data_IF_946016249999
#
_entry.id   IF_946016249999
#
_cell.length_a   1.000
_cell.length_b   1.000
_cell.length_c   1.000
_cell.angle_alpha   90.00
_cell.angle_beta   90.00
_cell.angle_gamma   90.00
#
_symmetry.space_group_name_H-M   'P 1'
#
loop_
_entity.id
_entity.type
_entity.pdbx_description
1 polymer ?
#
# COMPACT_ATOMS: atom_id res chain seq x y z
N UNK A 1 -9.56 -48.66 57.70
CA UNK A 1 -10.74 -48.56 57.60
C UNK A 1 -12.02 -47.23 57.83
N UNK A 2 -12.47 -46.88 56.47
CA UNK A 2 -12.52 -47.35 54.74
C UNK A 2 -12.06 -46.43 53.59
N UNK A 3 -11.56 -46.73 52.58
CA UNK A 3 -11.71 -45.77 51.52
C UNK A 3 -12.67 -45.84 50.71
N UNK A 4 -12.85 -44.91 49.87
CA UNK A 4 -14.55 -44.81 48.58
C UNK A 4 -13.57 -45.14 47.23
N UNK A 5 -14.20 -45.83 46.25
CA UNK A 5 -13.89 -46.11 44.89
C UNK A 5 -13.68 -45.45 44.00
N UNK A 6 -12.25 -44.94 43.02
CA UNK A 6 -12.19 -44.80 42.16
C UNK A 6 -13.13 -44.07 40.65
N UNK A 7 -13.31 -43.18 40.29
CA UNK A 7 -13.39 -42.55 38.78
C UNK A 7 -12.68 -42.69 37.99
N UNK A 8 -13.81 -43.43 36.67
CA UNK A 8 -12.98 -43.57 35.60
C UNK A 8 -12.92 -42.22 34.55
N UNK A 9 -11.93 -41.66 33.93
CA UNK A 9 -12.08 -40.67 33.00
C UNK A 9 -12.48 -40.84 31.82
N UNK A 10 -13.90 -40.18 30.97
CA UNK A 10 -14.11 -40.41 29.69
C UNK A 10 -13.98 -39.10 29.01
N UNK A 11 -13.67 -38.47 27.72
CA UNK A 11 -13.17 -37.65 27.11
C UNK A 11 -14.14 -36.76 26.23
N UNK A 12 -14.62 -35.72 26.32
CA UNK A 12 -15.35 -34.41 26.11
C UNK A 12 -14.60 -34.88 24.39
N UNK A 13 -16.23 -34.60 23.92
CA UNK A 13 -16.47 -34.33 22.08
C UNK A 13 -17.31 -33.71 21.81
N UNK A 14 -17.19 -32.13 21.27
CA UNK A 14 -17.99 -31.70 20.29
C UNK A 14 -19.77 -31.14 20.41
N UNK A 15 -19.72 -30.09 20.22
CA UNK A 15 -20.90 -29.73 19.31
C UNK A 15 -20.55 -28.90 18.14
N UNK A 16 -21.54 -29.37 16.86
CA UNK A 16 -21.53 -29.41 15.90
C UNK A 16 -21.55 -28.00 15.00
N UNK A 17 -20.90 -27.95 14.08
CA UNK A 17 -20.95 -26.62 13.58
C UNK A 17 -22.44 -26.91 12.16
N UNK A 18 -23.28 -25.73 11.91
CA UNK A 18 -24.21 -25.85 10.80
C UNK A 18 -24.23 -24.50 10.36
N UNK A 19 -24.85 -24.38 9.39
CA UNK A 19 -24.41 -23.16 8.53
C UNK A 19 -25.04 -21.44 8.48
N UNK A 20 -24.60 -20.42 8.52
CA UNK A 20 -25.31 -19.58 8.39
C UNK A 20 -25.62 -19.29 6.83
N UNK A 21 -26.67 -19.18 6.84
CA UNK A 21 -27.33 -18.70 5.59
C UNK A 21 -27.87 -17.42 5.30
N UNK A 22 -27.77 -16.38 4.18
CA UNK A 22 -28.19 -15.55 4.05
C UNK A 22 -29.52 -14.49 3.98
N UNK A 23 -29.50 -13.98 4.71
CA UNK A 23 -31.17 -12.84 4.22
C UNK A 23 -30.32 -11.53 4.16
N UNK A 24 -30.29 -10.76 3.58
CA UNK A 24 -31.74 -10.02 2.67
C UNK A 24 -31.72 -8.33 3.30
N UNK A 25 -31.24 -7.63 2.84
CA UNK A 25 -32.69 -6.43 1.94
C UNK A 25 -31.82 -4.47 3.24
N UNK A 26 -32.18 -3.85 2.81
CA UNK A 26 -32.63 -2.66 1.53
C UNK A 26 -31.96 -1.92 0.74
N UNK A 27 -31.72 -1.74 -0.44
CA UNK A 27 -31.07 -0.09 -0.82
C UNK A 27 -31.98 0.66 -1.71
N UNK A 28 -33.14 1.66 -0.81
CA UNK A 28 -33.96 2.37 -2.02
C UNK A 28 -33.49 3.28 -2.15
N UNK A 29 -33.21 3.61 -3.45
CA UNK A 29 -32.96 4.69 -4.50
C UNK A 29 -33.47 5.65 -4.25
N UNK A 30 -32.40 7.03 -4.25
CA UNK A 30 -32.97 8.36 -4.86
C UNK A 30 -31.48 9.47 -5.08
N UNK A 31 -30.80 9.32 -6.33
CA UNK A 31 -31.33 10.43 -7.44
C UNK A 31 -30.72 11.92 -6.57
N UNK A 32 -29.90 12.24 -7.50
CA UNK A 32 -29.99 13.67 -8.09
C UNK A 32 -28.09 14.19 -8.51
N UNK A 33 -28.43 14.09 -9.74
CA UNK A 33 -27.19 14.83 -10.44
C UNK A 33 -26.82 16.59 -10.50
N UNK A 34 -25.40 16.85 -10.86
CA UNK A 34 -25.66 17.68 -11.46
C UNK A 34 -24.30 17.76 -12.62
N UNK A 35 -25.27 18.12 -14.09
CA UNK A 35 -24.28 18.32 -15.26
C UNK A 35 -24.05 19.80 -14.86
N UNK A 36 -22.52 19.93 -16.20
CA UNK A 36 -22.47 21.14 -17.10
C UNK A 36 -21.67 22.15 -16.09
N UNK A 37 -20.68 22.79 -16.09
CA UNK A 37 -20.01 24.18 -16.17
C UNK A 37 -18.61 23.89 -17.07
N UNK A 38 -19.03 24.17 -18.13
CA UNK A 38 -18.09 24.67 -19.35
C UNK A 38 -18.21 26.07 -19.46
N UNK A 39 -17.35 26.92 -19.48
CA UNK A 39 -17.26 28.30 -20.59
C UNK A 39 -17.25 29.53 -19.66
N UNK A 40 -16.35 30.22 -20.58
CA UNK A 40 -16.04 31.27 -20.06
C UNK A 40 -14.37 31.42 -19.04
N UNK A 41 -13.16 32.20 -19.88
CA UNK A 41 -12.75 33.08 -20.61
C UNK A 41 -11.89 33.22 -21.26
N UNK A 42 -11.62 33.31 -22.39
CA UNK A 42 -11.08 34.08 -23.10
C UNK A 42 -10.45 35.16 -23.20
N UNK A 43 -9.29 35.69 -22.80
CA UNK A 43 -8.46 37.41 -23.94
C UNK A 43 -7.38 37.61 -22.40
N UNK A 44 -6.54 37.42 -23.72
CA UNK A 44 -5.56 38.95 -23.45
C UNK A 44 -4.18 38.32 -24.40
N UNK A 45 -4.47 38.52 -25.86
CA UNK A 45 -3.11 39.03 -26.23
C UNK A 45 -2.09 39.85 -26.07
N UNK A 46 -0.78 39.33 -26.26
CA UNK A 46 0.67 40.42 -26.30
C UNK A 46 1.52 39.65 -26.54
N UNK A 47 2.30 40.08 -27.73
CA UNK A 47 3.12 39.34 -28.64
C UNK A 47 4.22 40.00 -27.64
N UNK A 48 5.74 39.56 -27.65
CA UNK A 48 6.70 40.23 -27.88
C UNK A 48 7.88 39.42 -28.35
N UNK A 49 8.34 39.89 -30.01
CA UNK A 49 9.48 40.36 -30.50
C UNK A 49 10.93 39.68 -30.22
N UNK A 50 11.36 39.54 -31.07
CA UNK A 50 12.97 38.75 -31.38
C UNK A 50 13.99 40.22 -31.50
N UNK A 51 14.99 39.52 -30.84
CA UNK A 51 16.53 40.37 -31.29
C UNK A 51 17.31 39.83 -31.80
N UNK A 52 17.58 40.00 -33.58
CA UNK A 52 19.25 39.66 -33.87
C UNK A 52 19.72 40.10 -33.14
N UNK A 53 21.26 39.87 -33.54
CA UNK A 53 22.47 40.30 -33.55
C UNK A 53 23.73 39.42 -33.59
N UNK A 54 24.21 40.11 -34.87
CA UNK A 54 25.39 39.25 -35.69
C UNK A 54 27.03 39.53 -34.48
N UNK A 55 27.33 38.51 -35.25
CA UNK A 55 29.14 38.27 -35.00
C UNK A 55 29.91 37.55 -35.64
N UNK A 56 30.83 37.61 -36.34
CA UNK A 56 31.51 36.81 -37.63
C UNK A 56 33.00 36.20 -36.34
N UNK A 57 33.51 35.40 -37.52
CA UNK A 57 34.85 35.09 -37.04
C UNK A 57 35.46 33.53 -37.59
N UNK A 58 36.66 33.59 -38.52
CA UNK A 58 37.16 33.02 -39.77
C UNK A 58 37.11 31.40 -39.76
N UNK A 59 37.53 31.10 -41.00
CA UNK A 59 37.83 30.33 -41.99
C UNK A 59 38.93 29.67 -41.42
N UNK A 60 39.35 27.95 -41.38
CA UNK A 60 40.59 27.86 -41.09
C UNK A 60 40.49 26.09 -42.04
N UNK A 61 41.59 25.86 -42.78
CA UNK A 61 41.69 24.90 -43.80
C UNK A 61 41.34 23.44 -43.55
N UNK A 62 41.45 23.22 -45.09
CA UNK A 62 40.80 21.41 -44.88
C UNK A 62 41.86 20.59 -44.49
N UNK A 63 42.30 19.04 -43.58
CA UNK A 63 43.12 18.60 -43.21
C UNK A 63 43.60 18.23 -44.48
N UNK A 64 45.05 17.81 -44.77
CA UNK A 64 45.87 16.77 -45.37
C UNK A 64 45.58 15.26 -45.75
N UNK A 65 45.86 14.66 -46.41
CA UNK A 65 45.73 13.37 -46.84
C UNK A 65 47.17 13.00 -46.18
N UNK A 66 47.14 12.42 -45.27
CA UNK A 66 48.09 11.37 -44.80
C UNK A 66 48.03 10.00 -45.59
N UNK A 67 49.04 9.54 -45.76
CA UNK A 67 49.30 7.84 -45.85
C UNK A 67 48.50 6.56 -44.93
N UNK A 68 47.93 5.74 -46.12
CA UNK A 68 47.91 4.36 -45.45
C UNK A 68 48.77 3.74 -44.46
N UNK A 69 48.24 3.87 -43.40
CA UNK A 69 49.03 2.14 -42.61
C UNK A 69 47.88 1.60 -42.74
N UNK A 70 48.13 0.10 -42.86
CA UNK A 70 47.47 -1.12 -42.88
C UNK A 70 46.87 -1.91 -40.85
N UNK A 71 45.74 -0.45 -40.55
CA UNK A 71 45.23 -1.52 -39.50
C UNK A 71 44.26 -2.60 -39.61
N UNK A 72 44.34 -3.57 -39.22
CA UNK A 72 43.61 -4.32 -39.30
C UNK A 72 41.92 -4.19 -38.87
N UNK A 73 41.30 -4.24 -39.37
CA UNK A 73 39.73 -4.01 -39.50
C UNK A 73 39.31 -4.50 -38.07
N UNK A 74 39.24 -4.25 -37.18
CA UNK A 74 38.55 -4.42 -35.76
C UNK A 74 37.42 -3.72 -36.08
N UNK A 75 36.09 -4.85 -36.29
CA UNK A 75 35.11 -4.74 -36.67
C UNK A 75 34.08 -3.52 -35.01
N UNK A 76 33.62 -3.18 -36.23
CA UNK A 76 33.01 -1.74 -35.06
C UNK A 76 32.57 -2.34 -33.71
N UNK A 77 32.30 -1.21 -32.69
CA UNK A 77 32.42 -1.95 -31.21
C UNK A 77 31.17 -2.18 -31.47
N UNK A 78 30.14 -1.56 -31.88
CA UNK A 78 28.38 -2.32 -32.29
C UNK A 78 28.61 -3.34 -32.87
N UNK A 79 29.31 -4.05 -33.76
CA UNK A 79 28.87 -5.46 -34.27
C UNK A 79 29.21 -6.45 -33.45
N UNK A 80 30.10 -6.35 -32.84
CA UNK A 80 30.64 -7.54 -31.44
C UNK A 80 29.35 -7.23 -30.76
N UNK A 81 28.94 -6.74 -29.74
CA UNK A 81 28.18 -6.57 -29.35
C UNK A 81 26.99 -7.38 -29.31
N UNK A 82 26.32 -6.70 -30.55
CA UNK A 82 25.13 -7.95 -31.43
C UNK A 82 25.50 -9.29 -31.64
N UNK A 83 26.83 -9.21 -32.17
CA UNK A 83 26.84 -10.82 -32.34
C UNK A 83 27.26 -12.06 -30.99
N UNK A 84 27.92 -11.10 -29.86
CA UNK A 84 27.91 -11.66 -28.48
C UNK A 84 26.20 -11.35 -27.99
N UNK A 85 24.90 -10.72 -28.15
CA UNK A 85 23.47 -10.66 -28.01
C UNK A 85 23.14 -11.98 -28.72
N UNK A 86 23.55 -12.56 -30.03
CA UNK A 86 22.89 -13.43 -30.71
C UNK A 86 23.39 -14.39 -30.55
N UNK A 87 24.68 -14.78 -30.14
CA UNK A 87 24.91 -15.60 -29.16
C UNK A 87 24.31 -16.02 -28.01
N UNK A 88 24.17 -15.03 -27.06
CA UNK A 88 23.60 -15.26 -25.66
C UNK A 88 22.01 -15.75 -26.21
N UNK A 89 21.05 -15.67 -26.84
CA UNK A 89 19.83 -15.44 -27.65
C UNK A 89 19.68 -16.95 -27.91
N UNK A 90 20.84 -17.84 -28.52
CA UNK A 90 21.04 -18.84 -29.27
C UNK A 90 21.28 -19.61 -28.09
N UNK A 91 22.21 -19.51 -27.00
CA UNK A 91 22.32 -19.97 -25.84
C UNK A 91 20.89 -20.75 -25.22
N UNK A 92 20.29 -19.19 -25.09
CA UNK A 92 19.09 -18.82 -24.31
C UNK A 92 18.01 -20.47 -25.20
N UNK A 93 17.75 -20.05 -26.41
CA UNK A 93 16.84 -21.23 -26.98
C UNK A 93 17.03 -22.58 -27.01
N UNK A 94 18.67 -22.90 -27.30
CA UNK A 94 19.39 -24.39 -27.16
C UNK A 94 18.76 -25.11 -25.27
N UNK A 95 18.88 -23.78 -24.22
CA UNK A 95 18.69 -24.60 -23.05
C UNK A 95 16.98 -24.55 -22.81
N UNK A 96 16.19 -23.79 -23.39
CA UNK A 96 14.85 -23.55 -23.65
C UNK A 96 14.08 -25.38 -24.16
N UNK A 97 14.89 -25.46 -25.10
CA UNK A 97 14.72 -26.90 -26.15
C UNK A 97 15.38 -28.29 -25.09
N UNK A 98 16.19 -27.97 -24.85
CA UNK A 98 17.27 -28.83 -23.38
C UNK A 98 15.62 -29.08 -22.02
N UNK A 99 15.26 -28.04 -21.41
CA UNK A 99 13.92 -28.15 -20.33
C UNK A 99 13.02 -28.66 -20.91
N UNK A 100 12.66 -28.44 -22.38
CA UNK A 100 11.36 -29.13 -22.89
C UNK A 100 11.24 -30.64 -22.93
N UNK A 101 12.85 -31.22 -23.27
CA UNK A 101 13.00 -32.71 -23.44
C UNK A 101 13.52 -33.18 -21.98
N UNK A 102 13.46 -32.48 -21.20
CA UNK A 102 13.31 -32.98 -20.14
C UNK A 102 11.53 -33.08 -19.38
N UNK A 103 10.78 -32.59 -19.52
CA UNK A 103 9.15 -32.51 -19.67
C UNK A 103 8.73 -33.58 -19.75
N UNK A 104 9.39 -33.81 -21.37
CA UNK A 104 8.53 -35.35 -22.15
C UNK A 104 8.89 -36.22 -21.82
N UNK A 105 7.78 -36.91 -21.06
CA UNK A 105 7.54 -37.88 -20.41
C UNK A 105 7.45 -39.10 -21.81
N UNK A 106 8.31 -40.68 -21.80
CA UNK A 106 8.20 -41.69 -22.73
C UNK A 106 7.78 -42.72 -21.70
N UNK A 107 7.69 -43.80 -23.08
CA UNK A 107 7.57 -45.25 -22.39
C UNK A 107 8.48 -45.88 -21.03
N UNK A 108 9.30 -45.11 -20.78
CA UNK A 108 10.06 -44.90 -19.70
C UNK A 108 10.66 -44.29 -18.49
N UNK A 109 9.55 -43.18 -18.81
CA UNK A 109 9.58 -41.82 -18.12
C UNK A 109 8.33 -41.78 -17.63
N UNK A 110 7.50 -41.68 -16.97
CA UNK A 110 6.62 -41.83 -16.37
C UNK A 110 6.03 -40.11 -16.06
N UNK A 111 7.22 -40.03 -15.16
CA UNK A 111 6.93 -38.60 -14.13
C UNK A 111 8.08 -37.09 -14.97
N UNK A 112 7.37 -36.25 -15.43
CA UNK A 112 8.30 -35.25 -16.02
C UNK A 112 9.96 -34.98 -14.91
N UNK A 113 10.85 -34.74 -15.71
CA UNK A 113 11.77 -34.07 -14.33
C UNK A 113 11.09 -32.45 -14.48
N UNK A 114 11.38 -32.39 -13.61
CA UNK A 114 10.73 -30.94 -13.41
C UNK A 114 12.05 -29.96 -12.57
N UNK A 115 12.63 -30.59 -12.01
CA UNK A 115 13.98 -30.08 -11.59
C UNK A 115 15.07 -29.45 -12.01
N UNK A 116 15.58 -30.75 -13.36
CA UNK A 116 16.16 -30.71 -13.85
C UNK A 116 15.98 -29.42 -15.58
N UNK A 117 14.32 -29.59 -15.44
CA UNK A 117 13.94 -28.19 -16.79
C UNK A 117 13.69 -27.09 -16.20
N UNK A 118 13.59 -26.79 -14.76
CA UNK A 118 13.56 -25.80 -13.58
C UNK A 118 15.31 -25.34 -14.15
N UNK A 119 16.06 -25.81 -13.72
CA UNK A 119 17.73 -25.71 -14.21
C UNK A 119 18.12 -24.94 -15.15
N UNK A 120 17.28 -25.68 -16.46
CA UNK A 120 17.23 -25.38 -17.69
C UNK A 120 16.91 -23.92 -18.16
N UNK A 121 15.43 -23.45 -17.64
CA UNK A 121 15.00 -22.48 -17.66
C UNK A 121 15.74 -21.58 -17.13
N UNK A 122 15.92 -21.32 -16.01
CA UNK A 122 16.84 -20.57 -15.13
C UNK A 122 18.06 -19.81 -15.84
N UNK A 123 18.43 -21.15 -16.60
CA UNK A 123 20.07 -20.68 -17.14
C UNK A 123 19.25 -19.66 -18.33
N UNK A 124 18.55 -20.30 -19.42
CA UNK A 124 17.97 -19.40 -20.52
C UNK A 124 17.68 -17.99 -20.34
N UNK A 125 16.44 -18.13 -18.95
CA UNK A 125 16.34 -16.56 -18.85
C UNK A 125 17.46 -15.63 -17.90
N UNK A 126 18.45 -16.31 -17.84
CA UNK A 126 19.68 -15.50 -17.52
C UNK A 126 20.48 -15.17 -18.70
N UNK A 127 20.33 -16.26 -19.59
CA UNK A 127 21.03 -15.98 -21.05
C UNK A 127 19.95 -15.00 -21.38
N UNK A 128 19.15 -15.21 -21.84
CA UNK A 128 17.94 -13.93 -22.24
C UNK A 128 18.35 -12.65 -21.79
N UNK A 129 18.19 -12.39 -20.37
CA UNK A 129 18.69 -10.92 -19.56
C UNK A 129 20.09 -10.59 -19.98
N UNK A 130 21.07 -11.25 -20.49
CA UNK A 130 22.36 -10.83 -20.83
C UNK A 130 22.43 -10.53 -22.09
N UNK A 131 21.77 -10.81 -23.19
CA UNK A 131 21.11 -10.36 -24.49
C UNK A 131 20.17 -9.07 -24.68
N UNK A 132 19.80 -8.51 -23.50
CA UNK A 132 18.47 -7.15 -22.83
C UNK A 132 17.36 -7.79 -23.60
N UNK A 133 16.91 -9.37 -23.58
CA UNK A 133 15.87 -9.86 -24.58
C UNK A 133 14.87 -9.96 -22.99
N UNK A 134 14.30 -8.31 -21.92
CA UNK A 134 13.26 -8.89 -21.08
C UNK A 134 12.15 -9.34 -21.03
N UNK A 135 11.49 -9.85 -22.24
CA UNK A 135 9.92 -10.42 -22.77
C UNK A 135 10.31 -11.80 -22.79
N UNK A 136 11.68 -12.43 -23.50
CA UNK A 136 12.23 -13.78 -23.17
C UNK A 136 12.50 -14.18 -22.03
N UNK A 137 13.42 -13.45 -21.70
CA UNK A 137 13.86 -13.83 -20.04
C UNK A 137 12.65 -14.20 -18.88
N UNK A 138 11.39 -13.13 -18.70
CA UNK A 138 10.11 -12.98 -18.58
C UNK A 138 9.27 -14.52 -18.58
N UNK A 139 9.84 -14.81 -19.89
CA UNK A 139 8.50 -16.13 -20.37
C UNK A 139 9.46 -17.73 -19.65
N UNK A 140 10.93 -17.49 -19.85
CA UNK A 140 11.83 -18.07 -19.44
C UNK A 140 11.63 -18.51 -17.73
N UNK A 141 11.56 -17.42 -17.00
CA UNK A 141 11.59 -17.15 -15.55
C UNK A 141 9.78 -17.42 -15.08
N UNK A 142 9.05 -17.25 -16.03
CA UNK A 142 7.67 -18.09 -15.77
C UNK A 142 7.25 -19.62 -16.19
N UNK A 143 8.62 -20.30 -16.60
CA UNK A 143 8.12 -21.01 -17.10
C UNK A 143 9.39 -22.31 -16.27
N UNK A 144 10.53 -21.47 -15.81
CA UNK A 144 10.71 -21.81 -14.64
C UNK A 144 10.11 -22.17 -13.07
N UNK A 145 9.52 -21.27 -13.22
CA UNK A 145 8.80 -20.98 -11.51
C UNK A 145 7.82 -21.97 -11.45
N UNK A 146 7.13 -22.40 -12.51
CA UNK A 146 5.72 -23.02 -13.08
C UNK A 146 6.70 -24.96 -12.84
N UNK A 147 7.76 -24.76 -13.54
CA UNK A 147 8.16 -26.06 -13.17
C UNK A 147 8.77 -26.14 -11.77
N UNK A 148 9.52 -25.27 -10.95
CA UNK A 148 9.36 -25.86 -9.56
C UNK A 148 7.76 -25.73 -8.53
N UNK A 149 6.91 -25.17 -8.46
CA UNK A 149 5.70 -25.19 -8.32
C UNK A 149 5.30 -26.76 -8.83
N UNK A 150 5.23 -27.48 -9.77
CA UNK A 150 4.94 -28.82 -10.05
C UNK A 150 5.93 -29.75 -9.16
N UNK A 151 7.46 -29.26 -9.15
CA UNK A 151 8.07 -30.34 -7.85
C UNK A 151 7.90 -30.03 -6.76
N UNK A 152 6.98 -28.94 -6.30
CA UNK A 152 6.50 -28.71 -4.89
C UNK A 152 8.28 -27.61 -4.26
N UNK A 153 8.83 -27.40 -4.73
CA UNK A 153 9.65 -26.75 -4.37
C UNK A 153 9.58 -24.57 -4.69
N UNK A 154 8.69 -24.80 -3.30
CA UNK A 154 8.33 -23.54 -3.38
C UNK A 154 8.92 -21.98 -3.29
N UNK A 155 9.92 -22.33 -2.14
CA UNK A 155 10.65 -21.18 -2.66
C UNK A 155 11.64 -20.86 -3.54
N UNK A 156 11.83 -21.65 -4.49
CA UNK A 156 12.42 -21.42 -5.71
C UNK A 156 11.82 -21.27 -6.44
N UNK A 157 10.32 -21.60 -6.57
CA UNK A 157 9.00 -20.86 -8.05
C UNK A 157 9.11 -19.29 -7.58
N UNK A 158 8.97 -18.94 -5.87
CA UNK A 158 8.97 -17.76 -5.39
C UNK A 158 9.90 -16.94 -6.47
N UNK A 159 11.55 -17.67 -5.80
CA UNK A 159 12.50 -16.69 -6.19
C UNK A 159 12.29 -16.38 -7.86
N UNK A 160 11.68 -17.34 -8.56
CA UNK A 160 11.38 -17.32 -10.18
C UNK A 160 10.38 -16.25 -10.26
N UNK A 161 9.51 -16.32 -9.65
CA UNK A 161 8.50 -15.08 -10.03
C UNK A 161 9.36 -14.04 -9.39
N UNK A 162 9.54 -13.46 -8.78
CA UNK A 162 10.41 -12.34 -8.17
C UNK A 162 11.24 -11.96 -9.30
N UNK A 163 11.92 -13.27 -10.22
CA UNK A 163 12.95 -12.74 -11.17
C UNK A 163 12.10 -11.85 -12.57
N UNK A 164 10.88 -13.20 -12.56
CA UNK A 164 10.02 -12.22 -13.75
C UNK A 164 9.51 -11.12 -13.57
N UNK A 165 9.24 -10.36 -12.33
CA UNK A 165 8.66 -9.47 -12.17
C UNK A 165 9.87 -8.52 -12.03
N UNK A 166 11.16 -8.54 -11.90
CA UNK A 166 12.38 -7.93 -12.04
C UNK A 166 12.02 -7.49 -13.64
N UNK A 167 11.73 -8.31 -14.98
CA UNK A 167 12.33 -8.58 -15.95
C UNK A 167 11.29 -7.23 -16.41
N UNK A 168 9.81 -7.34 -15.96
CA UNK A 168 8.52 -6.73 -15.91
C UNK A 168 8.77 -5.35 -15.58
N UNK A 169 10.17 -5.38 -14.75
CA UNK A 169 10.49 -3.53 -13.95
C UNK A 169 11.19 -3.30 -15.11
N UNK A 170 11.99 -3.80 -15.58
CA UNK A 170 12.97 -3.17 -16.55
C UNK A 170 12.46 -3.11 -18.21
N UNK A 171 11.14 -3.31 -18.34
CA UNK A 171 10.35 -3.43 -19.08
C UNK A 171 9.30 -2.16 -18.81
N UNK A 172 9.36 -1.32 -17.58
CA UNK A 172 8.47 -0.33 -16.97
C UNK A 172 6.55 -0.62 -17.37
N UNK A 173 6.62 -2.12 -17.14
CA UNK A 173 5.14 -3.01 -16.51
C UNK A 173 5.09 -3.27 -15.46
N UNK A 174 5.39 -1.84 -14.46
CA UNK A 174 4.99 -2.35 -13.42
C UNK A 174 3.79 -2.93 -12.44
N UNK A 175 3.07 -2.78 -13.03
CA UNK A 175 1.66 -3.50 -12.66
C UNK A 175 1.65 -4.87 -12.33
N UNK A 176 1.74 -5.35 -13.82
CA UNK A 176 1.85 -6.92 -14.07
C UNK A 176 3.27 -7.14 -12.88
N UNK A 177 4.42 -6.55 -12.94
CA UNK A 177 5.41 -6.87 -11.77
C UNK A 177 4.73 -7.64 -10.69
N UNK A 178 4.03 -6.03 -9.99
CA UNK A 178 3.44 -6.26 -8.56
C UNK A 178 2.78 -7.67 -8.67
N UNK A 179 1.60 -8.18 -9.96
CA UNK A 179 0.63 -9.64 -9.11
C UNK A 179 1.63 -10.37 -9.67
N UNK A 180 3.15 -10.39 -10.45
CA UNK A 180 4.17 -12.01 -10.07
C UNK A 180 4.56 -11.99 -8.62
N UNK A 181 5.12 -10.55 -8.08
CA UNK A 181 5.39 -10.64 -6.55
C UNK A 181 4.52 -10.80 -5.42
N UNK A 182 3.23 -10.59 -5.92
CA UNK A 182 2.09 -10.97 -4.70
C UNK A 182 2.05 -12.48 -4.90
N UNK A 183 2.19 -13.12 -5.90
CA UNK A 183 1.92 -14.38 -6.46
C UNK A 183 3.46 -15.29 -5.34
N UNK A 184 4.61 -14.60 -5.77
CA UNK A 184 5.60 -15.06 -5.02
C UNK A 184 5.67 -15.15 -3.10
N UNK A 185 4.48 -14.02 -2.88
CA UNK A 185 4.58 -13.94 -1.28
C UNK A 185 3.59 -14.68 -0.69
N UNK A 186 2.47 -14.77 -1.49
CA UNK A 186 1.67 -16.09 -1.16
C UNK A 186 2.94 -17.52 -0.62
N UNK A 187 3.73 -17.67 -2.08
CA UNK A 187 4.34 -19.25 -1.81
C UNK A 187 5.03 -18.93 -1.04
N UNK A 188 5.80 -17.76 -0.43
CA UNK A 188 6.84 -17.72 0.51
C UNK A 188 6.29 -18.00 2.10
N UNK A 189 5.15 -17.48 2.26
CA UNK A 189 4.10 -17.74 3.07
C UNK A 189 3.57 -18.83 3.40
N UNK A 190 3.30 -20.02 2.36
CA UNK A 190 2.83 -21.38 2.18
C UNK A 190 4.24 -21.85 2.65
N UNK A 191 5.70 -21.70 2.20
CA UNK A 191 6.88 -22.24 2.56
C UNK A 191 7.49 -22.06 3.89
N UNK A 192 6.38 -21.36 4.91
CA UNK A 192 7.25 -20.80 6.33
C UNK A 192 8.36 -19.99 6.13
N UNK A 193 8.09 -18.72 5.26
CA UNK A 193 9.23 -17.96 5.17
C UNK A 193 8.76 -16.45 5.48
N UNK A 194 7.72 -16.19 6.46
CA UNK A 194 7.11 -14.95 6.10
C UNK A 194 8.21 -14.18 5.66
N UNK A 195 9.12 -13.81 6.33
CA UNK A 195 10.00 -12.30 6.52
C UNK A 195 10.43 -12.04 5.46
N UNK A 196 10.89 -13.21 3.89
CA UNK A 196 10.90 -12.93 2.95
C UNK A 196 9.45 -12.61 1.71
N UNK A 197 8.86 -12.70 2.03
CA UNK A 197 6.90 -12.75 2.01
C UNK A 197 7.38 -10.98 1.96
N UNK A 198 7.43 -10.85 3.30
CA UNK A 198 7.12 -9.40 3.59
C UNK A 198 8.06 -8.40 2.98
N UNK A 199 8.98 -8.71 3.05
CA UNK A 199 10.64 -7.70 1.95
C UNK A 199 10.07 -7.87 0.63
N UNK A 200 9.65 -8.87 0.32
CA UNK A 200 9.24 -8.60 -1.68
C UNK A 200 7.91 -7.51 -1.69
N UNK A 201 7.23 -7.75 -0.87
CA UNK A 201 5.84 -6.83 -1.14
C UNK A 201 6.37 -5.85 -0.62
N UNK A 202 7.28 -5.03 0.29
CA UNK A 202 7.55 -3.80 0.73
C UNK A 202 8.49 -3.31 -0.46
N UNK A 203 8.94 -4.08 -1.36
CA UNK A 203 9.66 -3.44 -2.43
C UNK A 203 9.08 -3.19 -3.29
N UNK A 204 7.71 -4.12 -3.67
CA UNK A 204 6.84 -3.68 -4.91
C UNK A 204 5.96 -2.51 -4.33
N UNK A 205 5.48 -2.52 -3.26
CA UNK A 205 4.71 -1.18 -2.60
C UNK A 205 5.37 -0.04 -3.13
N UNK A 206 6.91 0.19 -2.84
CA UNK A 206 7.45 1.49 -3.12
C UNK A 206 8.11 1.28 -4.35
N UNK A 207 7.76 0.57 -5.42
CA UNK A 207 8.19 0.61 -6.90
C UNK A 207 6.91 1.24 -7.44
N UNK A 208 5.52 0.92 -6.73
CA UNK A 208 4.13 1.05 -7.30
C UNK A 208 3.69 2.16 -7.27
N UNK A 209 4.21 2.79 -5.82
CA UNK A 209 3.64 4.68 -5.02
C UNK A 209 3.84 5.55 -6.06
N UNK A 210 4.46 5.97 -6.88
CA UNK A 210 4.18 6.95 -7.69
C UNK A 210 3.33 6.64 -9.28
N UNK A 211 2.75 5.23 -9.02
CA UNK A 211 2.06 4.99 -10.45
C UNK A 211 0.90 4.65 -10.02
N UNK A 212 0.65 3.74 -9.15
CA UNK A 212 -0.72 3.65 -8.62
C UNK A 212 -0.68 3.50 -6.79
N UNK A 213 -0.93 4.55 -6.28
CA UNK A 213 -0.89 4.72 -4.85
C UNK A 213 -1.95 4.07 -4.58
N UNK A 214 -3.15 3.50 -4.89
CA UNK A 214 -3.91 2.95 -3.79
C UNK A 214 -3.61 0.92 -4.07
N UNK A 215 -2.97 0.37 -5.17
CA UNK A 215 -2.04 -0.65 -5.16
C UNK A 215 -1.01 -0.50 -3.94
N UNK A 216 -0.44 0.68 -4.05
CA UNK A 216 1.18 0.65 -2.97
C UNK A 216 0.31 0.38 -1.69
N UNK A 217 -0.74 1.35 -0.90
CA UNK A 217 -1.60 0.68 0.27
C UNK A 217 -1.99 -0.15 0.27
N UNK A 218 -2.27 -1.14 -0.57
CA UNK A 218 -3.03 -2.32 -0.45
C UNK A 218 -1.47 -3.47 -0.06
N UNK A 219 -0.11 -3.51 -0.52
CA UNK A 219 0.84 -4.17 -0.30
C UNK A 219 1.14 -3.95 0.85
N UNK A 220 1.16 -2.91 1.22
CA UNK A 220 2.12 -2.62 2.90
C UNK A 220 0.84 -2.97 3.94
N UNK A 221 -0.51 -2.90 3.21
CA UNK A 221 -1.28 -3.22 4.48
C UNK A 221 -1.07 -4.98 4.52
N UNK A 222 -1.18 -5.36 3.43
CA UNK A 222 -0.82 -7.26 3.75
C UNK A 222 0.41 -7.10 4.14
N UNK A 223 1.89 -5.98 3.44
CA UNK A 223 2.57 -6.63 4.48
C UNK A 223 2.81 -6.70 6.05
N UNK A 224 2.00 -5.12 6.73
CA UNK A 224 1.69 -4.95 7.74
C UNK A 224 1.24 -6.25 8.51
N UNK A 225 0.45 -6.97 8.12
CA UNK A 225 -0.24 -7.61 8.32
C UNK A 225 0.30 -9.33 8.27
N UNK A 226 1.51 -9.42 7.88
CA UNK A 226 2.47 -10.58 7.72
C UNK A 226 3.67 -10.25 8.80
N UNK A 227 3.76 -9.11 9.23
CA UNK A 227 4.45 -8.71 10.07
C UNK A 227 3.83 -8.97 11.52
N UNK A 228 2.54 -8.36 11.25
CA UNK A 228 1.31 -8.61 12.87
C UNK A 228 1.80 -9.95 13.10
N UNK A 229 0.95 -10.52 12.19
CA UNK A 229 0.86 -12.70 12.51
C UNK A 229 2.22 -13.09 12.92
N UNK A 230 3.51 -12.31 12.56
CA UNK A 230 4.97 -12.52 13.40
C UNK A 230 5.24 -11.72 14.34
N UNK A 231 3.91 -10.87 15.49
CA UNK A 231 3.86 -10.98 16.56
C UNK A 231 5.38 -9.51 16.11
N UNK A 232 5.97 -8.99 14.71
CA UNK A 232 6.91 -7.95 14.65
C UNK A 232 5.97 -6.68 14.85
N UNK A 233 5.39 -5.83 15.93
CA UNK A 233 4.83 -5.08 15.73
C UNK A 233 5.32 -3.58 15.30
N UNK A 234 7.01 -3.04 15.33
CA UNK A 234 7.20 -1.99 15.33
C UNK A 234 7.48 -2.47 13.69
N UNK A 235 7.34 -3.47 13.09
CA UNK A 235 7.63 -3.06 11.88
C UNK A 235 6.51 -3.46 10.76
N UNK A 236 5.55 -3.72 11.52
CA UNK A 236 3.58 -3.43 11.19
C UNK A 236 3.20 -2.39 11.15
N UNK A 237 3.46 -1.40 12.25
CA UNK A 237 3.17 0.13 12.63
C UNK A 237 3.94 0.81 11.24
N UNK A 238 5.19 0.91 11.15
CA UNK A 238 6.16 1.13 10.04
C UNK A 238 5.45 1.55 9.14
N UNK A 239 4.51 0.15 8.35
CA UNK A 239 4.66 0.07 7.07
C UNK A 239 3.06 0.48 7.64
N UNK A 240 2.25 0.86 8.11
CA UNK A 240 0.78 1.14 8.22
C UNK A 240 1.02 2.66 8.04
N UNK A 241 2.14 2.98 8.89
CA UNK A 241 2.82 4.40 8.84
C UNK A 241 2.50 4.98 6.93
N UNK A 242 3.48 4.28 6.38
CA UNK A 242 3.32 4.73 4.82
C UNK A 242 1.98 4.40 4.14
N UNK A 243 1.03 3.22 4.76
CA UNK A 243 0.04 3.14 4.29
C UNK A 243 -0.97 4.34 4.25
N UNK A 244 -0.86 5.05 5.80
CA UNK A 244 -1.71 5.81 6.27
C UNK A 244 -1.38 7.25 5.65
N UNK A 245 0.03 7.95 5.07
CA UNK A 245 0.39 8.47 4.20
C UNK A 245 -0.01 8.62 2.95
N UNK A 246 -0.09 7.33 2.16
CA UNK A 246 -0.20 7.49 1.13
C UNK A 246 -1.86 7.62 0.95
N UNK A 247 -2.79 7.52 2.08
CA UNK A 247 -4.25 7.52 2.13
C UNK A 247 -4.55 8.95 2.33
N UNK A 248 -3.67 9.83 2.89
CA UNK A 248 -4.01 11.30 3.28
C UNK A 248 -3.27 12.27 2.23
N UNK A 249 -2.37 11.40 1.69
CA UNK A 249 -2.13 12.15 0.53
C UNK A 249 -2.97 12.12 -0.88
N UNK A 250 -3.81 10.70 -0.90
CA UNK A 250 -5.01 10.16 -1.57
C UNK A 250 -6.16 10.52 -1.67
N UNK A 251 -6.32 11.63 -0.72
CA UNK A 251 -7.75 12.16 0.07
C UNK A 251 -8.68 11.37 0.90
N UNK A 252 -8.20 10.08 0.86
CA UNK A 252 -9.20 9.20 1.04
C UNK A 252 -9.33 8.94 2.69
N UNK A 253 -9.77 9.77 3.32
CA UNK A 253 -9.85 10.34 4.68
C UNK A 253 -10.48 9.07 5.70
N UNK A 254 -11.36 8.63 4.86
CA UNK A 254 -12.02 7.77 5.98
C UNK A 254 -11.39 6.18 6.23
N UNK A 255 -10.77 5.68 5.28
CA UNK A 255 -9.35 4.97 5.38
C UNK A 255 -8.63 5.30 6.27
N UNK A 256 -7.86 6.65 5.83
CA UNK A 256 -7.01 6.79 6.43
C UNK A 256 -7.14 6.94 7.81
N UNK A 257 -8.36 6.95 8.25
CA UNK A 257 -9.03 7.66 10.24
C UNK A 257 -8.81 6.15 10.53
N UNK A 258 -9.07 4.94 10.07
CA UNK A 258 -9.27 3.98 10.13
C UNK A 258 -7.75 3.40 10.30
N UNK A 259 -6.96 3.59 9.52
CA UNK A 259 -5.54 2.88 9.19
C UNK A 259 -5.12 3.74 10.90
N UNK A 260 -4.55 5.22 10.98
CA UNK A 260 -4.27 5.82 11.87
C UNK A 260 -4.53 5.01 13.45
N UNK A 261 -6.01 5.06 13.30
CA UNK A 261 -6.24 3.95 14.39
C UNK A 261 -6.12 3.26 15.06
N UNK A 262 -6.03 1.85 13.90
CA UNK A 262 -4.85 0.96 13.74
C UNK A 262 -3.70 1.02 14.13
N UNK A 263 -3.09 1.92 13.60
CA UNK A 263 -1.40 2.42 14.13
C UNK A 263 -1.32 3.01 15.61
N UNK A 264 -2.10 3.46 16.21
CA UNK A 264 -2.32 3.88 17.55
C UNK A 264 -2.95 2.88 18.41
N UNK A 265 -3.37 1.94 18.26
CA UNK A 265 -3.77 1.00 18.72
C UNK A 265 -2.31 0.12 19.30
N UNK A 266 -1.49 -0.35 18.03
CA UNK A 266 0.20 -0.80 17.90
C UNK A 266 0.98 -0.49 18.93
N UNK A 267 0.98 1.52 18.75
CA UNK A 267 1.85 2.16 19.74
C UNK A 267 1.61 1.70 20.67
N UNK A 268 0.19 1.82 21.24
CA UNK A 268 -0.38 1.64 22.95
C UNK A 268 0.11 0.76 23.11
N UNK A 269 0.13 -0.30 22.36
CA UNK A 269 0.98 -1.69 22.75
C UNK A 269 2.18 -2.12 22.95
N UNK A 270 3.07 -1.44 22.23
CA UNK A 270 4.32 -1.28 22.32
C UNK A 270 4.70 -0.21 23.36
N UNK A 271 3.50 0.59 24.35
CA UNK A 271 4.03 1.42 25.40
C UNK A 271 4.94 2.48 24.80
N UNK A 272 4.45 2.67 23.09
CA UNK A 272 5.37 4.10 22.83
C UNK A 272 4.36 5.15 22.68
N UNK A 273 3.86 5.79 24.27
CA UNK A 273 3.23 6.89 24.82
C UNK A 273 2.94 8.33 23.90
N UNK A 274 4.86 8.74 23.83
CA UNK A 274 5.02 10.15 22.66
C UNK A 274 4.12 9.99 21.27
N UNK A 275 4.50 9.03 20.79
CA UNK A 275 3.87 8.27 19.14
C UNK A 275 2.37 8.54 19.08
N UNK A 276 1.75 7.93 20.09
CA UNK A 276 0.50 7.62 20.49
C UNK A 276 -0.21 8.75 20.73
N UNK A 277 0.60 10.06 21.01
CA UNK A 277 -0.24 11.35 20.87
C UNK A 277 0.14 11.95 19.57
N UNK A 278 1.34 11.93 18.61
CA UNK A 278 1.13 12.34 17.64
C UNK A 278 0.70 11.60 16.47
N UNK A 279 0.07 10.42 16.77
CA UNK A 279 -1.12 9.76 16.00
C UNK A 279 -2.81 10.32 16.25
N UNK A 280 -2.60 10.84 17.62
CA UNK A 280 -4.04 11.41 18.17
C UNK A 280 -3.59 12.93 17.37
N UNK A 281 -2.76 13.50 16.84
CA UNK A 281 -2.97 14.73 16.18
C UNK A 281 -3.09 14.65 15.09
N UNK A 282 -2.67 13.47 14.06
CA UNK A 282 -3.19 12.92 12.49
C UNK A 282 -4.45 12.47 12.98
N UNK A 283 -4.90 11.70 13.67
CA UNK A 283 -6.39 11.73 13.44
C UNK A 283 -7.31 12.64 13.37
N UNK A 284 -7.05 13.70 14.45
CA UNK A 284 -7.89 14.62 14.96
C UNK A 284 -7.89 15.65 13.34
N UNK A 285 -6.55 16.21 12.67
CA UNK A 285 -6.16 16.54 11.42
C UNK A 285 -7.14 15.95 10.64
N UNK A 286 -7.11 14.91 10.33
CA UNK A 286 -7.79 13.55 9.17
C UNK A 286 -9.70 13.75 9.41
N UNK A 287 -10.44 14.12 10.66
CA UNK A 287 -11.77 14.01 11.68
C UNK A 287 -12.13 15.43 10.94
N UNK A 288 -10.98 16.87 11.49
CA UNK A 288 -11.57 17.86 11.02
C UNK A 288 -11.64 18.26 9.14
N UNK A 289 -10.54 17.35 8.15
CA UNK A 289 -10.76 17.50 7.04
C UNK A 289 -11.91 16.69 6.56
N UNK A 290 -12.52 15.54 7.14
CA UNK A 290 -14.01 15.31 6.88
C UNK A 290 -14.79 16.40 7.47
N UNK A 291 -14.77 17.62 7.80
CA UNK A 291 -15.46 18.15 8.29
C UNK A 291 -16.46 17.27 9.54
N UNK A 292 -15.77 16.61 10.43
CA UNK A 292 -16.37 15.50 11.22
C UNK A 292 -15.87 15.58 12.95
N UNK A 293 -16.69 17.28 13.54
CA UNK A 293 -16.37 17.67 14.74
C UNK A 293 -16.36 16.71 15.59
N UNK A 294 -17.59 15.91 15.49
CA UNK A 294 -17.85 14.98 16.85
C UNK A 294 -16.92 13.62 16.84
N UNK A 295 -16.21 13.33 15.69
CA UNK A 295 -15.60 12.17 15.54
C UNK A 295 -14.02 12.55 16.03
N UNK A 296 -13.81 14.08 15.66
CA UNK A 296 -12.44 14.69 15.89
C UNK A 296 -12.50 14.76 17.19
N UNK A 297 -12.85 15.28 18.20
CA UNK A 297 -13.62 15.48 19.61
C UNK A 297 -13.27 13.68 20.34
N UNK A 298 -14.29 13.12 20.06
CA UNK A 298 -13.93 11.90 20.54
C UNK A 298 -13.05 11.33 20.25
N UNK A 299 -11.64 11.87 19.54
CA UNK A 299 -10.33 10.74 19.28
C UNK A 299 -9.78 11.83 20.65
N UNK A 300 -9.69 12.80 20.58
CA UNK A 300 -9.09 13.29 21.82
C UNK A 300 -9.52 12.82 23.22
N UNK A 301 -10.72 12.84 22.94
CA UNK A 301 -11.47 11.91 24.46
C UNK A 301 -10.83 10.84 25.14
N UNK A 302 -10.63 9.88 23.85
CA UNK A 302 -10.49 8.67 23.77
C UNK A 302 -8.85 8.32 24.35
N UNK A 303 -8.35 9.91 23.83
CA UNK A 303 -6.70 9.79 24.17
C UNK A 303 -6.26 10.28 25.73
N UNK A 304 -7.12 10.63 26.60
CA UNK A 304 -7.05 11.11 28.03
C UNK A 304 -6.67 9.58 28.53
N UNK A 305 -7.33 8.21 27.86
CA UNK A 305 -6.78 7.27 28.67
C UNK A 305 -5.34 6.93 28.97
N UNK A 306 -4.79 7.37 27.37
CA UNK A 306 -3.25 6.97 27.40
C UNK A 306 -2.09 7.74 28.33
N UNK A 307 -1.63 7.19 29.09
CA UNK A 307 -0.49 7.17 29.96
C UNK A 307 0.11 8.73 29.82
N UNK A 308 0.32 10.03 30.43
CA UNK A 308 1.07 11.12 30.06
C UNK A 308 0.19 11.85 28.91
N UNK A 309 -0.43 11.65 28.64
CA UNK A 309 -1.09 12.41 27.36
C UNK A 309 -2.01 14.01 27.87
N UNK A 310 -2.58 13.98 28.84
CA UNK A 310 -3.21 14.70 29.62
C UNK A 310 -2.36 16.19 30.32
N UNK A 311 -1.24 15.65 30.39
CA UNK A 311 0.10 16.41 30.68
C UNK A 311 0.98 16.85 29.44
N UNK A 312 0.68 16.44 28.42
CA UNK A 312 1.02 16.76 27.31
C UNK A 312 1.32 17.92 26.80
N UNK A 313 2.01 18.67 25.67
CA UNK A 313 1.98 19.86 24.82
C UNK A 313 1.20 19.84 23.25
N UNK A 314 1.09 18.33 23.25
CA UNK A 314 0.21 17.70 22.43
C UNK A 314 -0.98 17.83 22.39
N UNK A 315 -1.58 17.52 24.13
CA UNK A 315 -3.47 17.45 24.10
C UNK A 315 -3.40 19.02 24.53
N UNK A 316 -2.68 20.04 25.40
CA UNK A 316 -2.91 21.40 25.03
C UNK A 316 -3.13 22.16 23.84
N UNK A 317 -2.37 21.32 23.03
CA UNK A 317 -2.39 21.70 21.06
C UNK A 317 -3.83 21.42 20.97
N UNK A 318 -4.30 20.17 21.02
CA UNK A 318 -5.59 19.83 20.58
C UNK A 318 -6.59 20.21 21.02
N UNK A 319 -6.56 20.60 22.46
CA UNK A 319 -7.80 21.67 22.76
C UNK A 319 -7.62 23.18 22.06
N UNK A 320 -6.85 23.65 22.03
CA UNK A 320 -6.77 25.05 21.46
C UNK A 320 -7.51 24.74 19.83
N UNK A 321 -6.37 23.65 19.50
CA UNK A 321 -7.43 23.25 17.63
C UNK A 321 -8.85 23.37 17.70
N UNK A 322 -9.07 22.51 18.56
CA UNK A 322 -11.07 22.60 18.90
C UNK A 322 -11.50 22.88 19.16
N UNK A 323 -11.27 24.10 20.40
CA UNK A 323 -11.87 24.98 20.62
C UNK A 323 -12.21 26.20 19.55
N UNK A 324 -10.91 26.81 18.79
CA UNK A 324 -10.59 27.51 17.88
C UNK A 324 -11.43 27.01 16.77
N UNK A 325 -11.54 25.92 16.28
CA UNK A 325 -12.76 25.13 15.61
C UNK A 325 -14.09 25.42 16.29
N UNK A 326 -14.75 25.54 17.06
CA UNK A 326 -16.29 25.03 17.62
C UNK A 326 -16.34 26.76 17.72
N UNK A 327 -15.13 27.73 18.01
CA UNK A 327 -15.75 28.91 17.77
C UNK A 327 -15.39 29.90 16.72
N UNK A 328 -14.87 29.04 15.47
CA UNK A 328 -14.87 29.80 14.05
C UNK A 328 -13.89 30.79 14.16
N UNK A 329 -13.16 30.72 14.81
CA UNK A 329 -11.71 31.57 15.28
C UNK A 329 -10.25 30.96 14.01
N UNK A 330 -10.34 31.60 13.30
CA UNK A 330 -9.28 30.69 11.87
C UNK A 330 -7.76 31.65 12.25
N UNK A 331 -7.91 32.58 13.31
CA UNK A 331 -6.86 33.52 13.61
C UNK A 331 -6.07 32.44 14.20
N UNK A 332 -6.49 31.49 15.92
CA UNK A 332 -6.19 30.87 16.16
C UNK A 332 -6.08 28.76 15.40
N UNK A 333 -6.95 28.58 15.11
CA UNK A 333 -6.88 27.45 14.48
C UNK A 333 -5.80 27.93 13.39
N UNK A 334 -5.06 28.62 13.14
CA UNK A 334 -3.88 28.93 12.17
C UNK A 334 -2.82 29.14 12.58
N UNK A 335 -2.59 29.48 13.87
CA UNK A 335 -1.64 29.47 14.87
C UNK A 335 -1.42 28.88 15.07
N UNK A 336 -2.36 27.92 15.77
CA UNK A 336 -1.98 26.32 16.27
C UNK A 336 -1.53 25.07 15.11
N UNK A 337 -2.10 25.51 13.93
CA UNK A 337 -1.40 24.27 12.89
C UNK A 337 0.14 25.27 12.06
N UNK A 338 0.28 26.50 12.49
CA UNK A 338 1.77 26.93 11.95
C UNK A 338 2.36 26.92 13.69
N UNK A 339 2.21 26.13 14.36
CA UNK A 339 3.10 25.88 15.42
C UNK A 339 4.00 24.71 15.52
N UNK A 340 5.32 24.39 16.19
CA UNK A 340 6.54 23.52 15.75
C UNK A 340 5.78 22.09 15.70
N UNK A 341 5.11 22.01 16.76
CA UNK A 341 4.02 20.58 16.75
C UNK A 341 3.41 20.21 15.57
N UNK A 342 3.13 20.84 14.68
CA UNK A 342 2.14 20.56 14.05
C UNK A 342 2.80 20.72 12.57
N UNK A 343 3.76 21.60 12.29
CA UNK A 343 4.94 21.23 11.18
C UNK A 343 6.10 19.91 11.43
N UNK A 344 6.39 20.19 12.49
CA UNK A 344 7.49 18.96 12.32
C UNK A 344 6.50 17.40 12.68
N UNK A 345 5.10 17.38 12.03
CA UNK A 345 4.46 16.48 11.34
C UNK A 345 5.38 16.14 10.50
N UNK A 346 4.88 15.05 10.09
CA UNK A 346 5.02 13.99 8.58
C UNK A 346 4.39 14.84 7.68
N UNK A 347 5.43 15.08 6.52
CA UNK A 347 4.85 16.33 5.71
C UNK A 347 3.37 15.83 4.83
N UNK A 348 3.14 14.51 4.97
CA UNK A 348 1.76 14.84 4.20
C UNK A 348 0.69 14.81 4.83
N UNK A 349 0.79 14.68 6.68
CA UNK A 349 -0.32 15.62 7.42
C UNK A 349 -0.39 17.02 7.63
N UNK A 350 1.26 17.52 7.95
CA UNK A 350 0.96 18.75 7.25
C UNK A 350 0.90 19.48 6.33
N UNK A 351 1.17 18.84 5.23
CA UNK A 351 1.11 20.04 4.05
C UNK A 351 -0.62 19.82 4.24
N UNK A 352 -1.46 19.52 4.40
CA UNK A 352 -2.81 19.63 4.38
C UNK A 352 -3.51 20.39 5.94
N UNK A 353 -3.74 21.54 5.98
CA UNK A 353 -3.72 22.45 7.03
C UNK A 353 -5.29 22.13 6.91
N UNK A 354 -6.11 21.90 8.14
CA UNK A 354 -7.42 21.68 8.56
C UNK A 354 -8.12 23.03 7.72
N UNK A 355 -9.23 22.15 6.94
CA UNK A 355 -10.24 23.57 6.13
C UNK A 355 -10.94 24.12 7.21
N UNK A 356 -10.30 25.26 7.83
CA UNK A 356 -11.32 26.33 8.07
C UNK A 356 -13.26 26.15 7.96
N UNK A 357 -14.10 26.17 8.77
CA UNK A 357 -15.55 26.17 7.99
C UNK A 357 -16.00 27.14 7.48
N UNK A 358 -15.13 27.90 7.41
CA UNK A 358 -15.47 29.32 6.64
C UNK A 358 -16.13 29.24 4.97
N UNK A 359 -15.89 27.89 4.30
CA UNK A 359 -16.45 27.74 3.44
C UNK A 359 -18.30 27.14 3.20
N UNK A 360 -18.26 26.54 4.26
CA UNK A 360 -20.08 26.17 4.15
C UNK A 360 -20.76 28.05 4.77
N UNK A 361 -21.59 27.78 3.54
CA UNK A 361 -22.87 28.47 3.38
C UNK A 361 -23.75 29.17 4.78
N UNK A 362 -23.88 29.99 5.14
CA UNK A 362 -24.48 30.39 6.41
C UNK A 362 -25.81 29.55 6.66
N UNK A 363 -26.32 28.67 5.81
CA UNK A 363 -27.67 28.48 5.40
C UNK A 363 -28.13 26.58 5.79
N UNK A 364 -26.56 26.23 6.06
CA UNK A 364 -25.89 24.52 6.05
C UNK A 364 -25.82 24.60 8.21
N UNK A 365 -25.69 25.77 8.80
CA UNK A 365 -24.92 26.05 10.20
C UNK A 365 -26.08 25.52 11.23
N UNK A 366 -27.31 25.51 10.90
CA UNK A 366 -28.05 24.92 12.12
C UNK A 366 -28.28 24.06 11.33
N UNK A 367 -28.44 23.26 10.85
CA UNK A 367 -28.76 22.20 10.07
C UNK A 367 -27.55 20.78 10.58
N UNK A 368 -26.03 21.28 10.14
CA UNK A 368 -25.25 20.36 11.44
C UNK A 368 -25.26 20.41 12.68
N UNK A 369 -25.51 21.28 12.74
CA UNK A 369 -25.47 21.28 14.86
C UNK A 369 -27.03 20.47 15.54
N UNK A 370 -28.10 20.86 14.83
CA UNK A 370 -29.03 19.79 14.68
C UNK A 370 -29.50 18.38 14.22
N UNK A 371 -28.28 17.79 13.61
CA UNK A 371 -28.64 16.57 12.99
C UNK A 371 -27.35 16.23 13.91
N UNK A 372 -26.30 16.84 14.01
CA UNK A 372 -25.43 16.10 15.71
C UNK A 372 -26.40 16.19 16.95
N UNK A 373 -26.61 16.99 17.05
CA UNK A 373 -27.98 16.84 18.33
C UNK A 373 -28.97 15.69 18.34
N UNK A 374 -29.38 15.32 17.01
CA UNK A 374 -30.03 14.18 16.06
C UNK A 374 -30.01 12.57 16.60
N UNK A 375 -28.26 12.99 15.70
CA UNK A 375 -27.87 11.66 15.99
C UNK A 375 -26.88 11.72 17.06
N UNK A 376 -27.22 12.64 18.24
CA UNK A 376 -26.69 12.47 19.71
C UNK A 376 -27.82 11.71 20.11
N UNK A 377 -28.97 12.65 19.86
CA UNK A 377 -29.91 12.02 20.45
C UNK A 377 -30.70 10.75 20.30
N UNK A 378 -30.64 10.43 19.16
CA UNK A 378 -31.00 9.07 18.16
C UNK A 378 -29.92 7.65 18.71
N UNK A 379 -28.69 8.16 19.10
CA UNK A 379 -27.85 7.24 19.72
C UNK A 379 -27.92 6.87 21.72
N UNK A 380 -28.39 7.77 21.98
CA UNK A 380 -28.64 7.77 23.55
C UNK A 380 -30.48 7.22 23.14
N UNK A 381 -30.93 7.78 22.64
CA UNK A 381 -32.47 7.22 23.53
C UNK A 381 -32.94 5.89 22.53
N UNK A 382 -31.70 5.47 21.63
CA UNK A 382 -31.99 3.56 21.16
C UNK A 382 -30.89 2.90 22.05
N UNK A 383 -30.25 3.67 23.04
CA UNK A 383 -30.16 2.46 24.14
C UNK A 383 -31.07 2.29 25.25
N UNK A 384 -32.19 3.19 25.15
CA UNK A 384 -32.80 2.91 26.12
C UNK A 384 -34.67 2.29 25.71
N UNK A 385 -34.45 2.03 24.24
CA UNK A 385 -36.05 1.93 24.20
C UNK A 385 -36.22 -0.08 23.52
N UNK A 386 -36.93 -0.76 24.20
CA UNK A 386 -37.24 -1.75 24.29
C UNK A 386 -37.03 -1.83 22.80
N UNK A 387 -36.45 -3.19 22.30
CA UNK A 387 -37.20 -3.62 20.73
C UNK A 387 -38.52 -4.53 21.10
N UNK A 388 -39.46 -4.00 20.20
CA UNK A 388 -41.01 -4.75 20.41
C UNK A 388 -40.99 -5.93 19.72
N UNK A 389 -39.96 -6.38 19.59
CA UNK A 389 -39.68 -7.98 18.82
C UNK A 389 -38.51 -9.06 20.25
N UNK A 390 -38.31 -8.75 20.55
CA UNK A 390 -37.67 -9.80 22.09
C UNK A 390 -38.10 -9.17 23.82
N UNK A 391 -38.85 -9.63 24.06
CA UNK A 391 -39.81 -9.40 25.41
C UNK A 391 -38.68 -10.21 26.14
N UNK A 392 -37.62 -9.42 27.01
CA UNK A 392 -36.54 -9.72 27.92
C UNK A 392 -35.70 -8.37 28.53
N UNK A 393 -35.88 -8.18 29.91
CA UNK A 393 -35.66 -6.97 30.32
C UNK A 393 -33.71 -7.27 30.89
N UNK A 394 -32.91 -6.63 29.97
CA UNK A 394 -31.89 -6.98 30.42
C UNK A 394 -31.37 -5.77 32.04
N UNK A 395 -31.34 -6.36 32.86
CA UNK A 395 -30.44 -5.77 34.36
C UNK A 395 -29.15 -5.48 34.02
N UNK A 396 -29.02 -4.39 34.16
CA UNK A 396 -27.68 -3.48 34.95
C UNK A 396 -27.34 -4.04 36.22
N UNK A 397 -26.18 -4.18 36.20
CA UNK A 397 -25.38 -4.62 37.61
C UNK A 397 -24.66 -3.61 37.12
N UNK A 398 -24.23 -2.20 38.26
CA UNK A 398 -22.90 -1.41 38.63
C UNK A 398 -23.04 -2.36 39.97
N UNK A 399 -21.98 -2.73 40.15
CA UNK A 399 -21.12 -2.77 41.46
C UNK A 399 -19.75 -2.67 40.97
#
# INVERSE_FOLDING_TARGET
MPEPPSLSTAPAREPRVRPFRALCACTTSACIAPARLLGRFAALGLSPASPGSTAAAPSRPPPRRSHAHSAGSRPPRQGRAAEMAAQKINEGLEHLAKAEKYLKTGFLKWKPDYDSAASEYGKAAVAFKNAKQFEQAKDACLKEAVAHENNRALFHAAKAYEQAGMMLKEMQKLPEAVQLIEKASMMYLENGTPDTAAMALERAGKLIENVDPEKAVQLYQQTANVFENEERLRQAVELLGKASRLLVRGRRFDEAAISIQKEKNIYKEIENYPTCYKKTIAQVLVHLHRNDYVAAERCVRESYSIPGFNGSEDCAALEQLLEGYDQQDQDQVAEVCNSPLFKYMDNDVSAHPAPCPALLSPSLRPMLREEARRVHVEQVYCGDTPCSVCGSPSRSLTE
#
